data_IF_391795100120
#
_entry.id   IF_391795100120
#
_cell.length_a   1.000
_cell.length_b   1.000
_cell.length_c   1.000
_cell.angle_alpha   90.00
_cell.angle_beta   90.00
_cell.angle_gamma   90.00
#
_symmetry.space_group_name_H-M   'P 1'
#
loop_
_entity.id
_entity.type
_entity.pdbx_description
1 polymer ?
#
# COMPACT_ATOMS: atom_id res chain seq x y z
N UNK A 1 -44.37 -67.98 -20.03
CA UNK A 1 -44.66 -67.38 -19.18
C UNK A 1 -44.21 -66.72 -18.67
N UNK A 2 -43.84 -64.87 -19.01
CA UNK A 2 -42.88 -63.91 -18.60
C UNK A 2 -44.05 -63.32 -16.96
N UNK A 3 -43.14 -63.30 -16.24
CA UNK A 3 -43.22 -63.48 -14.40
C UNK A 3 -43.04 -61.49 -14.66
N UNK A 4 -44.16 -60.91 -14.54
CA UNK A 4 -43.97 -59.46 -14.48
C UNK A 4 -43.81 -59.02 -13.10
N UNK A 5 -42.12 -58.08 -12.61
CA UNK A 5 -42.47 -57.63 -11.53
C UNK A 5 -43.36 -57.20 -11.10
N UNK A 6 -43.99 -57.66 -10.19
CA UNK A 6 -45.42 -56.74 -9.17
C UNK A 6 -44.72 -55.68 -8.90
N UNK A 7 -45.47 -54.58 -8.47
CA UNK A 7 -45.43 -53.51 -7.77
C UNK A 7 -44.65 -53.16 -6.49
N UNK A 8 -44.68 -54.48 -6.09
CA UNK A 8 -43.73 -54.12 -4.57
C UNK A 8 -42.47 -54.35 -5.22
N UNK A 9 -41.56 -55.15 -6.20
CA UNK A 9 -40.92 -55.49 -6.62
C UNK A 9 -39.93 -53.81 -7.45
N UNK A 10 -41.04 -52.78 -8.00
CA UNK A 10 -40.44 -51.63 -8.46
C UNK A 10 -40.31 -50.96 -7.29
N UNK A 11 -41.19 -50.83 -6.07
CA UNK A 11 -40.78 -50.12 -4.93
C UNK A 11 -39.34 -50.60 -4.23
N UNK A 12 -39.71 -51.89 -4.15
CA UNK A 12 -37.66 -51.85 -3.80
C UNK A 12 -36.38 -51.83 -4.17
N UNK A 13 -36.42 -51.71 -5.78
CA UNK A 13 -35.75 -50.85 -6.94
C UNK A 13 -35.51 -49.61 -6.56
N UNK A 14 -36.78 -48.94 -6.16
CA UNK A 14 -36.61 -47.54 -5.91
C UNK A 14 -36.11 -46.99 -4.69
N UNK A 15 -36.24 -47.91 -3.58
CA UNK A 15 -35.76 -47.93 -2.19
C UNK A 15 -34.01 -48.09 -2.63
N UNK A 16 -33.42 -48.97 -3.42
CA UNK A 16 -32.24 -49.28 -3.04
C UNK A 16 -31.42 -48.25 -4.11
N UNK A 17 -31.97 -47.83 -5.14
CA UNK A 17 -31.32 -46.35 -6.01
C UNK A 17 -31.54 -45.23 -5.45
N UNK A 18 -32.28 -44.90 -4.14
CA UNK A 18 -32.30 -43.83 -3.22
C UNK A 18 -31.17 -44.16 -1.72
N UNK A 19 -30.81 -45.40 -1.48
CA UNK A 19 -30.32 -45.32 -0.72
C UNK A 19 -28.65 -45.52 -1.64
N UNK A 20 -28.22 -45.78 -2.52
CA UNK A 20 -27.03 -45.69 -3.64
C UNK A 20 -26.71 -44.26 -3.79
N UNK A 21 -27.70 -43.60 -3.79
CA UNK A 21 -27.50 -41.87 -3.99
C UNK A 21 -26.98 -41.54 -2.83
N UNK A 22 -28.19 -41.91 -2.09
CA UNK A 22 -27.72 -41.36 -0.50
C UNK A 22 -26.33 -41.30 0.28
N UNK A 23 -25.53 -42.87 -0.60
CA UNK A 23 -24.61 -43.05 0.02
C UNK A 23 -23.34 -42.81 -0.76
N UNK A 24 -23.75 -42.66 -1.99
CA UNK A 24 -22.45 -42.29 -3.10
C UNK A 24 -21.44 -41.58 -2.68
N UNK A 25 -21.48 -40.77 -2.15
CA UNK A 25 -20.52 -39.38 -1.40
C UNK A 25 -19.91 -40.16 -0.27
N UNK A 26 -19.85 -40.83 0.25
CA UNK A 26 -18.90 -42.07 1.02
C UNK A 26 -18.02 -42.15 0.20
N UNK A 27 -18.00 -42.85 -0.75
CA UNK A 27 -17.15 -43.85 -1.77
C UNK A 27 -16.05 -42.36 -2.34
N UNK A 28 -17.03 -41.65 -2.78
CA UNK A 28 -15.95 -40.57 -3.19
C UNK A 28 -14.84 -39.49 -2.38
N UNK A 29 -15.30 -39.37 -0.80
CA UNK A 29 -14.65 -39.09 0.15
C UNK A 29 -13.49 -40.35 0.17
N UNK A 30 -13.76 -41.28 0.56
CA UNK A 30 -12.66 -42.28 0.60
C UNK A 30 -11.82 -42.14 -0.54
N UNK A 31 -11.85 -42.35 -1.72
CA UNK A 31 -11.14 -41.87 -2.81
C UNK A 31 -9.92 -40.93 -2.55
N UNK A 32 -10.78 -39.83 -2.11
CA UNK A 32 -10.17 -38.77 -1.75
C UNK A 32 -8.91 -38.82 -1.00
N UNK A 33 -9.26 -39.51 0.27
CA UNK A 33 -8.70 -39.73 1.37
C UNK A 33 -7.30 -40.49 0.93
N UNK A 34 -7.59 -41.46 -0.14
CA UNK A 34 -6.74 -42.53 -0.06
C UNK A 34 -5.98 -42.09 -1.35
N UNK A 35 -6.28 -41.34 -1.90
CA UNK A 35 -5.33 -40.27 -2.91
C UNK A 35 -4.65 -38.96 -2.40
N UNK A 36 -5.11 -39.07 -1.35
CA UNK A 36 -4.07 -37.75 -0.17
C UNK A 36 -3.26 -38.66 0.45
N UNK A 37 -3.60 -40.49 0.81
CA UNK A 37 -2.22 -41.13 1.28
C UNK A 37 -1.21 -41.34 0.47
N UNK A 38 -1.40 -41.71 -0.73
CA UNK A 38 -0.44 -42.25 -1.94
C UNK A 38 0.65 -40.92 -1.75
N UNK A 39 -0.08 -39.57 -2.09
CA UNK A 39 0.79 -38.42 -2.29
C UNK A 39 1.51 -38.51 -1.52
N UNK A 40 1.05 -38.39 -0.15
CA UNK A 40 2.14 -38.18 1.35
C UNK A 40 2.89 -39.57 1.18
N UNK A 41 2.53 -40.32 1.33
CA UNK A 41 3.60 -41.35 0.94
C UNK A 41 4.98 -41.27 0.04
N UNK A 42 4.03 -40.96 -1.48
CA UNK A 42 5.31 -40.75 -2.47
C UNK A 42 5.90 -39.61 -2.06
N UNK A 43 5.84 -38.67 -1.61
CA UNK A 43 6.60 -37.29 -1.36
C UNK A 43 7.55 -38.01 0.36
N UNK A 44 6.81 -38.49 1.31
CA UNK A 44 7.46 -38.94 2.49
C UNK A 44 8.90 -39.71 2.03
N UNK A 45 8.84 -40.84 1.10
CA UNK A 45 10.07 -41.82 0.59
C UNK A 45 10.47 -40.67 -0.32
N UNK A 46 10.22 -39.55 -0.82
CA UNK A 46 11.62 -38.99 -1.61
C UNK A 46 12.24 -37.96 -1.51
N UNK A 47 12.26 -37.64 0.09
CA UNK A 47 12.69 -35.90 0.61
C UNK A 47 13.73 -36.47 1.35
N UNK A 48 15.34 -36.03 1.60
CA UNK A 48 16.28 -35.55 2.06
C UNK A 48 15.87 -34.51 2.97
N UNK A 49 15.09 -34.12 2.82
CA UNK A 49 14.68 -32.96 4.03
C UNK A 49 14.37 -33.00 5.30
N UNK A 50 14.39 -33.71 6.10
CA UNK A 50 13.89 -33.22 7.57
C UNK A 50 14.17 -32.14 7.93
N UNK A 51 12.97 -31.99 8.90
CA UNK A 51 11.78 -30.88 9.53
C UNK A 51 11.46 -29.67 8.33
N UNK A 52 10.25 -29.25 8.58
CA UNK A 52 9.51 -28.74 8.56
C UNK A 52 8.10 -28.45 8.40
N UNK A 53 6.97 -27.96 9.31
CA UNK A 53 5.52 -28.03 8.76
C UNK A 53 4.81 -29.20 8.21
N UNK A 54 4.47 -30.56 9.50
CA UNK A 54 3.12 -31.15 9.15
C UNK A 54 1.99 -30.59 9.61
N UNK A 55 1.63 -29.49 9.66
CA UNK A 55 0.50 -28.70 9.96
C UNK A 55 -0.56 -28.39 8.47
N UNK A 56 0.78 -27.72 7.78
CA UNK A 56 0.12 -27.15 6.82
C UNK A 56 -0.38 -28.38 5.25
N UNK A 57 -0.29 -30.00 5.47
CA UNK A 57 -0.65 -30.72 4.63
C UNK A 57 -2.16 -31.52 5.18
N UNK A 58 -2.82 -30.82 6.34
CA UNK A 58 -3.89 -30.91 6.78
C UNK A 58 -4.88 -29.81 6.44
N UNK A 59 -4.69 -28.76 6.21
CA UNK A 59 -5.35 -27.47 5.81
C UNK A 59 -6.34 -28.12 4.35
N UNK A 60 -5.47 -28.09 3.58
CA UNK A 60 -5.84 -28.43 2.24
C UNK A 60 -6.50 -29.75 2.22
N UNK A 61 -7.03 -30.93 2.51
CA UNK A 61 -8.42 -32.00 2.72
C UNK A 61 -9.01 -31.27 3.47
N UNK A 62 -9.40 -30.10 4.57
CA UNK A 62 -10.00 -29.91 5.48
C UNK A 62 -11.47 -28.79 4.47
N UNK A 63 -10.85 -27.97 3.26
CA UNK A 63 -11.10 -27.06 2.25
C UNK A 63 -12.16 -27.71 0.97
N UNK A 64 -11.91 -28.86 0.87
CA UNK A 64 -12.34 -29.75 -0.80
C UNK A 64 -14.32 -30.52 -0.14
N UNK A 65 -14.36 -30.28 1.57
CA UNK A 65 -15.23 -30.93 2.02
C UNK A 65 -16.36 -29.90 1.68
N UNK A 66 -16.60 -28.92 1.34
CA UNK A 66 -17.61 -27.70 1.82
C UNK A 66 -18.23 -27.22 0.43
N UNK A 67 -17.42 -27.32 -0.56
CA UNK A 67 -18.28 -27.30 -1.89
C UNK A 67 -19.35 -28.00 -2.93
N UNK A 68 -20.35 -28.83 -2.23
CA UNK A 68 -21.47 -29.90 -2.07
C UNK A 68 -22.36 -29.84 -1.42
N UNK A 69 -23.04 -28.29 -1.63
CA UNK A 69 -24.16 -28.30 -1.14
C UNK A 69 -24.55 -27.29 -2.12
N UNK A 70 -25.27 -27.83 -2.99
CA UNK A 70 -25.72 -27.14 -4.76
C UNK A 70 -27.55 -26.73 -4.14
N UNK A 71 -27.79 -25.70 -4.31
CA UNK A 71 -29.03 -25.01 -4.83
C UNK A 71 -29.81 -26.06 -5.68
N UNK A 72 -31.27 -26.32 -5.21
CA UNK A 72 -32.53 -26.75 -5.98
C UNK A 72 -33.89 -26.12 -5.04
N UNK A 73 -34.72 -25.41 -5.79
CA UNK A 73 -36.23 -24.81 -5.78
C UNK A 73 -37.00 -25.20 -4.42
N UNK A 74 -38.09 -23.98 -4.12
CA UNK A 74 -39.28 -23.43 -5.26
C UNK A 74 -40.21 -22.59 -4.14
N UNK A 75 -41.16 -21.56 -5.19
CA UNK A 75 -41.76 -20.83 -4.65
C UNK A 75 -43.02 -21.02 -4.03
N UNK A 76 -43.86 -20.39 -3.06
CA UNK A 76 -44.73 -20.13 -2.74
C UNK A 76 -45.47 -18.66 -1.92
N UNK A 77 -46.36 -17.75 -2.58
CA UNK A 77 -47.01 -17.22 -1.99
C UNK A 77 -47.48 -16.62 -0.53
N UNK A 78 -47.62 -15.42 -0.68
CA UNK A 78 -48.78 -14.45 -0.12
C UNK A 78 -48.61 -12.95 -0.10
N UNK A 79 -49.19 -12.35 -0.73
CA UNK A 79 -49.71 -10.52 -0.56
C UNK A 79 -49.72 -10.01 0.72
N UNK A 80 -49.37 -8.81 1.02
CA UNK A 80 -49.83 -7.55 1.31
C UNK A 80 -49.48 -6.57 1.03
N UNK A 81 -50.05 -5.53 -0.07
CA UNK A 81 -50.26 -4.17 -0.10
C UNK A 81 -50.03 -3.20 1.05
N UNK A 82 -49.00 -2.32 0.90
CA UNK A 82 -50.18 -0.91 1.65
C UNK A 82 -48.90 0.24 1.15
N UNK A 83 -49.86 0.80 -0.12
CA UNK A 83 -49.72 2.06 -0.41
C UNK A 83 -49.45 3.14 1.08
N UNK A 84 -48.68 3.75 0.72
CA UNK A 84 -48.74 5.17 1.30
C UNK A 84 -47.89 6.43 0.49
N UNK A 85 -48.95 7.36 -0.05
CA UNK A 85 -48.07 8.47 -1.11
C UNK A 85 -49.19 9.60 -0.13
N UNK A 86 -48.12 10.53 0.14
CA UNK A 86 -48.56 11.80 0.71
C UNK A 86 -47.54 12.74 0.23
N UNK A 87 -47.71 13.40 -1.04
CA UNK A 87 -47.93 14.78 -1.05
C UNK A 87 -46.67 15.85 -1.10
N UNK A 88 -46.44 16.76 -1.95
CA UNK A 88 -45.70 17.88 -2.61
C UNK A 88 -45.87 18.95 -1.59
N UNK A 89 -45.07 19.46 -1.07
CA UNK A 89 -45.35 21.26 -0.89
C UNK A 89 -43.82 21.91 -1.41
N UNK A 90 -44.21 22.21 -2.46
CA UNK A 90 -43.29 23.09 -2.88
C UNK A 90 -43.55 24.51 -2.47
N UNK A 91 -41.80 25.17 -2.44
CA UNK A 91 -41.82 26.73 -2.11
C UNK A 91 -40.90 27.31 -3.11
N UNK A 92 -41.39 27.87 -4.20
CA UNK A 92 -40.71 28.85 -4.82
C UNK A 92 -40.22 30.09 -4.34
N UNK A 93 -38.98 30.31 -3.90
CA UNK A 93 -38.40 31.92 -3.76
C UNK A 93 -37.60 32.07 -5.25
N UNK A 94 -38.35 33.51 -6.27
CA UNK A 94 -37.88 33.98 -7.04
C UNK A 94 -36.65 34.94 -6.22
N UNK A 95 -35.33 35.56 -6.88
CA UNK A 95 -34.56 36.74 -7.17
C UNK A 95 -35.31 37.93 -6.30
N UNK A 96 -34.49 38.37 -5.76
CA UNK A 96 -34.19 40.40 -6.13
C UNK A 96 -32.52 40.21 -5.91
N UNK A 97 -31.88 41.56 -7.35
CA UNK A 97 -30.79 41.97 -7.04
C UNK A 97 -30.26 43.58 -6.48
N UNK A 98 -29.34 43.35 -6.58
CA UNK A 98 -28.97 45.07 -6.16
C UNK A 98 -28.60 45.91 -5.01
N UNK A 99 -27.86 46.04 -4.12
CA UNK A 99 -27.24 47.34 -3.84
C UNK A 99 -25.30 47.16 -4.25
N UNK A 100 -24.88 48.40 -4.72
CA UNK A 100 -23.85 49.04 -4.47
C UNK A 100 -22.64 48.95 -3.28
N UNK A 101 -21.38 48.32 -4.25
CA UNK A 101 -20.27 49.33 -4.12
C UNK A 101 -20.09 49.90 -2.65
N UNK A 102 -19.34 49.82 -1.92
CA UNK A 102 -18.18 50.37 -0.59
C UNK A 102 -16.80 49.79 -0.85
N UNK A 103 -15.78 50.64 -1.42
CA UNK A 103 -14.65 50.01 -0.90
C UNK A 103 -14.05 50.83 0.91
N UNK A 104 -13.26 50.01 1.38
CA UNK A 104 -11.73 50.77 1.87
C UNK A 104 -10.99 50.23 1.95
N UNK A 105 -9.99 50.43 1.10
CA UNK A 105 -8.73 50.47 1.01
C UNK A 105 -7.82 49.49 2.20
N UNK A 106 -7.56 48.66 1.82
CA UNK A 106 -6.93 48.25 3.03
C UNK A 106 -5.42 47.49 2.22
N UNK A 107 -4.04 47.59 2.93
CA UNK A 107 -2.68 47.30 2.14
C UNK A 107 -2.76 45.67 1.92
N UNK A 108 -2.24 45.39 0.77
CA UNK A 108 -1.84 44.27 0.33
C UNK A 108 -0.24 43.99 0.19
N UNK A 109 -0.01 43.25 1.16
CA UNK A 109 1.35 43.05 1.01
C UNK A 109 1.32 41.46 0.60
N UNK A 110 2.08 41.91 -0.65
CA UNK A 110 2.49 40.92 -1.54
C UNK A 110 2.97 39.98 -1.19
N UNK A 111 2.04 38.49 -1.45
CA UNK A 111 2.40 37.26 -1.03
C UNK A 111 2.75 36.57 -2.33
N UNK A 112 3.99 36.06 -2.05
CA UNK A 112 4.39 35.21 -3.36
C UNK A 112 3.87 34.07 -3.59
N UNK A 113 2.24 34.14 -4.18
CA UNK A 113 2.02 33.31 -5.25
C UNK A 113 2.78 32.08 -5.51
N UNK A 114 3.43 31.20 -5.59
CA UNK A 114 4.59 30.30 -5.97
C UNK A 114 3.87 30.01 -7.58
N UNK A 115 4.71 29.89 -8.56
CA UNK A 115 4.68 29.29 -9.69
C UNK A 115 3.60 28.04 -9.54
N UNK A 116 2.92 27.65 -10.13
CA UNK A 116 2.00 26.74 -10.59
C UNK A 116 2.87 25.88 -11.72
N UNK A 117 3.70 24.69 -11.16
CA UNK A 117 4.31 23.84 -11.38
C UNK A 117 3.52 22.56 -12.92
N UNK A 118 3.46 22.52 -13.78
CA UNK A 118 2.89 21.28 -15.10
C UNK A 118 4.08 20.20 -15.21
N UNK A 119 3.42 19.35 -15.27
CA UNK A 119 4.07 18.06 -15.60
C UNK A 119 5.23 18.24 -16.70
N UNK A 120 5.23 18.69 -17.53
CA UNK A 120 6.27 19.37 -18.20
C UNK A 120 7.56 20.26 -17.61
N UNK A 121 7.16 21.12 -16.51
CA UNK A 121 8.18 22.00 -15.79
C UNK A 121 9.13 20.89 -15.14
N UNK A 122 8.31 19.69 -14.90
CA UNK A 122 8.87 18.80 -13.81
C UNK A 122 9.91 18.28 -13.99
N UNK A 123 10.69 17.93 -14.84
CA UNK A 123 11.96 17.70 -16.02
C UNK A 123 12.64 18.51 -15.73
N UNK A 124 12.71 19.73 -15.77
CA UNK A 124 13.77 20.73 -15.91
C UNK A 124 13.98 21.01 -14.52
N UNK A 125 13.07 20.34 -13.29
CA UNK A 125 13.54 20.77 -12.13
C UNK A 125 15.05 20.37 -11.55
N UNK A 126 15.83 21.21 -10.88
CA UNK A 126 16.58 21.32 -10.32
C UNK A 126 16.65 20.98 -8.95
N UNK A 127 17.61 19.19 -7.75
CA UNK A 127 17.45 19.23 -6.95
C UNK A 127 18.26 20.49 -6.09
N UNK A 128 17.20 21.15 -4.92
CA UNK A 128 17.83 22.18 -4.01
C UNK A 128 17.80 21.93 -2.54
N UNK A 129 18.14 20.96 -2.51
CA UNK A 129 17.98 20.47 -0.75
C UNK A 129 16.34 19.70 -0.39
N UNK A 130 15.39 20.22 -0.91
CA UNK A 130 14.14 19.46 -0.44
C UNK A 130 13.77 18.22 -1.25
N UNK A 131 13.96 17.08 -0.98
CA UNK A 131 13.24 15.91 -1.58
C UNK A 131 11.97 15.80 -1.98
N UNK A 132 10.91 15.85 -1.72
CA UNK A 132 9.57 16.34 -1.55
C UNK A 132 8.93 18.01 -2.29
N UNK A 133 8.73 18.01 -3.33
CA UNK A 133 7.87 19.63 -3.35
C UNK A 133 6.68 19.22 -3.90
N UNK A 134 5.98 20.50 -3.45
CA UNK A 134 4.19 20.83 -3.47
C UNK A 134 4.26 21.06 -5.12
N UNK A 135 3.17 20.56 -5.96
CA UNK A 135 2.92 20.17 -7.32
C UNK A 135 1.86 21.22 -7.38
N UNK A 136 1.37 22.17 -7.89
CA UNK A 136 -0.14 22.67 -7.72
C UNK A 136 -0.37 23.29 -6.81
N UNK A 137 -0.12 23.73 -5.47
CA UNK A 137 0.31 24.20 -3.98
C UNK A 137 -0.61 22.59 -3.32
N UNK A 138 -0.51 21.69 -3.65
CA UNK A 138 -0.43 20.45 -2.78
C UNK A 138 -1.61 19.75 -3.97
N UNK A 139 -2.76 20.38 -4.63
CA UNK A 139 -3.71 20.07 -4.75
C UNK A 139 -3.92 19.03 -6.21
N UNK A 140 -4.97 17.82 -6.19
CA UNK A 140 -4.88 17.21 -7.39
C UNK A 140 -5.38 17.86 -8.57
N UNK A 141 -4.75 17.24 -9.98
CA UNK A 141 -5.89 18.08 -10.75
C UNK A 141 -6.53 17.10 -11.57
N UNK A 142 -6.98 15.77 -10.90
CA UNK A 142 -8.48 15.19 -11.38
C UNK A 142 -9.46 16.03 -11.94
N UNK A 143 -9.95 15.78 -13.22
CA UNK A 143 -11.30 16.32 -13.29
C UNK A 143 -12.50 14.95 -12.15
N UNK A 144 -13.77 15.69 -12.82
CA UNK A 144 -14.86 14.81 -12.35
C UNK A 144 -14.67 13.73 -12.78
N UNK A 145 -14.73 13.28 -13.79
CA UNK A 145 -14.62 12.01 -14.62
C UNK A 145 -13.50 10.79 -13.66
N UNK A 146 -12.61 11.17 -13.57
CA UNK A 146 -11.28 10.95 -13.13
C UNK A 146 -11.81 10.09 -11.48
N UNK A 147 -12.48 11.39 -11.15
CA UNK A 147 -12.90 10.31 -9.65
C UNK A 147 -14.39 9.88 -9.55
N UNK A 148 -14.89 9.06 -10.89
CA UNK A 148 -16.31 8.41 -10.82
C UNK A 148 -15.78 7.06 -10.80
N UNK A 149 -16.40 6.56 -9.71
CA UNK A 149 -16.63 5.33 -9.10
C UNK A 149 -17.77 4.26 -9.47
N UNK A 150 -18.41 4.67 -10.63
CA UNK A 150 -19.07 4.04 -11.83
C UNK A 150 -18.64 2.52 -12.29
N UNK A 151 -17.37 2.71 -12.15
CA UNK A 151 -16.83 1.38 -13.24
C UNK A 151 -16.17 0.37 -11.99
N UNK A 152 -16.22 1.09 -10.70
CA UNK A 152 -15.51 0.47 -9.81
C UNK A 152 -13.96 0.41 -9.66
N UNK A 153 -13.18 -0.11 -8.61
CA UNK A 153 -11.94 -0.03 -8.71
C UNK A 153 -11.40 -0.69 -9.81
N UNK A 154 -10.05 -0.02 -9.86
CA UNK A 154 -9.47 -0.35 -11.18
C UNK A 154 -7.95 0.30 -10.93
N UNK A 155 -6.96 -0.24 -12.02
CA UNK A 155 -5.31 0.06 -12.07
C UNK A 155 -5.38 -0.24 -13.64
N UNK A 156 -4.50 0.90 -14.02
CA UNK A 156 -3.57 0.58 -15.47
C UNK A 156 -2.22 1.35 -15.49
N UNK A 157 -1.50 0.73 -16.20
CA UNK A 157 -0.11 0.76 -16.06
C UNK A 157 0.09 0.82 -17.46
N UNK A 158 0.24 1.63 -17.76
CA UNK A 158 1.17 2.45 -19.55
C UNK A 158 1.89 1.45 -20.25
N UNK A 159 1.78 1.40 -21.41
CA UNK A 159 3.27 0.34 -22.12
C UNK A 159 4.19 1.01 -22.19
N UNK A 160 5.46 0.48 -21.46
CA UNK A 160 7.28 0.63 -21.98
C UNK A 160 7.15 1.75 -22.77
N UNK A 161 7.64 2.43 -22.52
CA UNK A 161 8.34 3.58 -24.05
C UNK A 161 9.52 2.78 -24.79
N UNK A 162 9.71 3.57 -25.89
CA UNK A 162 10.81 3.07 -27.07
C UNK A 162 12.31 2.86 -26.04
N UNK A 163 12.39 2.99 -24.92
CA UNK A 163 13.76 2.85 -23.89
C UNK A 163 13.67 1.58 -22.72
N UNK A 164 12.23 1.29 -22.98
CA UNK A 164 11.63 0.01 -22.04
C UNK A 164 10.84 0.84 -20.85
N UNK A 165 11.19 2.21 -20.57
CA UNK A 165 10.81 2.19 -19.26
C UNK A 165 9.53 2.87 -18.44
N UNK A 166 8.43 2.64 -17.82
CA UNK A 166 7.34 2.94 -17.42
C UNK A 166 7.17 4.25 -17.40
N UNK A 167 5.89 4.02 -18.03
CA UNK A 167 5.40 5.92 -18.51
C UNK A 167 4.27 6.26 -17.02
N UNK A 168 3.17 5.33 -16.66
CA UNK A 168 2.51 6.03 -15.89
C UNK A 168 1.71 4.95 -14.92
N UNK A 169 1.46 5.12 -13.56
CA UNK A 169 0.72 3.93 -12.94
C UNK A 169 -0.34 4.59 -12.45
N UNK A 170 -2.18 4.33 -12.49
CA UNK A 170 -2.87 4.78 -12.66
C UNK A 170 -3.98 3.91 -11.58
N UNK A 171 -4.47 4.46 -11.18
CA UNK A 171 -5.65 3.81 -10.18
C UNK A 171 -6.93 4.46 -9.34
N UNK A 172 -8.21 3.82 -9.12
CA UNK A 172 -8.93 3.81 -8.61
C UNK A 172 -9.21 3.11 -7.61
N UNK A 173 -8.29 3.45 -6.09
CA UNK A 173 -8.35 1.93 -5.54
C UNK A 173 -8.93 1.78 -4.61
N UNK A 174 -9.79 0.98 -4.24
CA UNK A 174 -10.63 0.70 -2.75
C UNK A 174 -9.84 -0.58 -1.84
N UNK A 175 -10.50 -0.51 -0.84
CA UNK A 175 -9.68 -1.56 0.05
C UNK A 175 -9.60 -3.04 -0.25
N UNK A 176 -11.10 -3.14 -1.26
CA UNK A 176 -10.94 -4.95 -1.94
C UNK A 176 -9.64 -4.71 -2.67
N UNK A 177 -8.80 -4.31 -2.96
CA UNK A 177 -7.30 -4.62 -4.06
C UNK A 177 -6.81 -4.71 -3.22
N UNK A 178 -6.55 -4.14 -1.51
CA UNK A 178 -5.35 -4.60 -1.22
C UNK A 178 -5.05 -5.76 -0.39
N UNK A 179 -3.83 -6.26 -1.28
CA UNK A 179 -3.21 -7.70 -0.61
C UNK A 179 -3.82 -8.39 0.79
N UNK A 180 -3.82 -9.40 0.92
CA UNK A 180 -3.98 -10.04 2.05
C UNK A 180 -2.98 -11.09 1.83
N UNK A 181 -2.35 -11.80 0.89
CA UNK A 181 -0.84 -12.37 0.69
C UNK A 181 0.29 -11.64 0.90
N UNK A 182 1.39 -12.59 1.60
CA UNK A 182 2.44 -11.71 1.56
C UNK A 182 3.28 -11.19 0.00
N UNK A 183 4.03 -11.03 0.48
CA UNK A 183 4.53 -10.00 -1.09
C UNK A 183 5.91 -11.03 -1.00
N UNK A 184 5.74 -11.41 -2.02
CA UNK A 184 6.94 -12.40 -3.01
C UNK A 184 8.18 -11.32 -3.28
N UNK A 185 9.25 -11.82 -3.23
CA UNK A 185 10.85 -11.02 -3.54
C UNK A 185 10.66 -10.39 -5.20
N UNK A 186 11.25 -9.48 -5.19
CA UNK A 186 11.35 -8.90 -6.53
C UNK A 186 12.33 -9.23 -7.47
N UNK A 187 12.21 -9.61 -8.62
CA UNK A 187 12.94 -10.27 -9.61
C UNK A 187 13.73 -9.30 -10.65
N UNK A 188 12.41 -8.31 -11.18
CA UNK A 188 12.87 -7.47 -12.55
C UNK A 188 13.90 -6.04 -11.89
N UNK A 189 14.70 -6.38 -12.80
CA UNK A 189 15.73 -5.06 -12.97
C UNK A 189 15.20 -4.32 -14.64
N UNK A 190 14.85 -2.63 -13.26
CA UNK A 190 14.15 -1.77 -14.41
C UNK A 190 15.52 -1.00 -15.32
N UNK A 191 14.68 0.13 -16.04
CA UNK A 191 16.46 0.25 -16.28
C UNK A 191 16.79 1.61 -15.58
N UNK A 192 18.38 0.98 -16.21
CA UNK A 192 19.41 2.04 -15.51
C UNK A 192 20.06 1.26 -14.02
N UNK A 193 19.79 -0.36 -14.00
CA UNK A 193 19.71 -1.10 -12.69
C UNK A 193 21.05 -1.46 -12.47
N UNK A 194 22.20 0.18 -11.78
CA UNK A 194 23.19 -0.60 -11.48
C UNK A 194 23.72 -0.03 -9.97
N UNK A 195 23.21 -1.22 -9.41
CA UNK A 195 23.14 -0.62 -7.68
C UNK A 195 24.75 -0.65 -6.90
N UNK A 196 24.51 -0.52 -6.16
CA UNK A 196 25.74 0.12 -5.11
C UNK A 196 25.45 0.06 -3.71
N UNK A 197 26.34 -0.67 -2.86
CA UNK A 197 26.10 -0.70 -1.06
C UNK A 197 26.55 0.66 -0.33
N UNK A 198 26.06 1.50 -0.20
CA UNK A 198 26.22 2.65 0.93
C UNK A 198 25.79 2.42 1.75
N UNK A 199 26.36 3.19 3.29
CA UNK A 199 26.30 2.96 4.78
C UNK A 199 24.96 2.97 5.15
N UNK A 200 23.75 2.75 4.52
CA UNK A 200 22.26 2.84 4.91
C UNK A 200 22.09 1.17 4.17
N UNK A 201 23.00 0.35 3.34
CA UNK A 201 22.59 -0.31 2.23
C UNK A 201 22.85 -0.11 0.97
N UNK A 202 22.05 -0.96 0.56
CA UNK A 202 22.11 -0.49 -0.54
C UNK A 202 21.42 0.58 -1.68
N UNK A 203 22.03 1.32 -2.80
CA UNK A 203 21.10 2.69 -2.89
C UNK A 203 19.84 2.43 -4.05
N UNK A 204 20.29 1.30 -4.41
CA UNK A 204 18.52 1.56 -5.53
C UNK A 204 17.75 0.37 -4.92
N UNK A 205 16.20 0.43 -4.88
CA UNK A 205 15.61 -0.43 -4.97
C UNK A 205 14.73 -0.29 -6.21
N UNK A 206 14.07 -1.42 -6.25
CA UNK A 206 13.19 -1.95 -7.23
C UNK A 206 12.04 -1.26 -6.77
N UNK A 207 12.10 0.24 -7.13
CA UNK A 207 10.84 1.00 -6.28
C UNK A 207 9.74 1.23 -7.28
N UNK A 208 8.42 0.53 -6.67
CA UNK A 208 7.09 0.81 -6.92
C UNK A 208 7.04 1.93 -7.34
N UNK A 209 5.80 2.26 -8.57
CA UNK A 209 5.17 3.78 -9.19
C UNK A 209 4.31 3.69 -7.76
N UNK A 210 3.11 2.67 -7.73
CA UNK A 210 2.04 2.18 -7.29
C UNK A 210 2.32 1.10 -6.05
N UNK A 211 2.48 1.16 -5.00
CA UNK A 211 3.61 0.26 -3.73
C UNK A 211 2.40 -0.65 -3.75
N UNK A 212 3.13 -2.48 -3.49
CA UNK A 212 2.22 -3.73 -3.11
C UNK A 212 1.20 -3.72 -2.37
N UNK A 213 1.41 -2.89 -1.25
CA UNK A 213 0.16 -2.51 -0.12
C UNK A 213 -1.09 -1.93 -0.32
N UNK A 214 -0.88 -1.46 -1.69
CA UNK A 214 -2.04 -0.65 -2.34
C UNK A 214 -2.98 -1.58 -3.49
N UNK A 215 -2.49 -2.28 -4.20
CA UNK A 215 -2.84 -2.86 -5.57
C UNK A 215 -2.41 -4.52 -5.75
N UNK A 216 -1.17 -4.81 -4.92
CA UNK A 216 -0.87 -6.45 -4.91
C UNK A 216 0.24 -6.67 -6.16
N UNK A 217 0.54 -5.35 -6.70
CA UNK A 217 1.39 -5.76 -8.32
C UNK A 217 2.88 -6.30 -7.52
N UNK A 218 3.40 -6.83 -7.72
CA UNK A 218 4.76 -7.74 -7.19
C UNK A 218 5.65 -7.08 -8.42
N UNK A 219 6.15 -7.61 -8.91
CA UNK A 219 7.34 -7.93 -10.79
C UNK A 219 6.80 -7.77 -11.73
N UNK A 220 5.34 -6.59 -11.82
CA UNK A 220 5.02 -5.69 -13.05
C UNK A 220 6.44 -5.04 -13.48
N UNK A 221 6.82 -5.07 -14.99
CA UNK A 221 7.56 -4.14 -14.80
C UNK A 221 7.29 -3.00 -15.46
N UNK A 222 5.80 -2.86 -15.74
CA UNK A 222 5.48 -1.45 -15.90
C UNK A 222 5.28 -0.53 -14.50
N UNK A 223 5.65 -1.57 -13.62
CA UNK A 223 5.42 -1.08 -12.26
C UNK A 223 6.38 -0.50 -11.05
N UNK A 224 7.63 -0.48 -11.84
CA UNK A 224 9.06 -0.78 -11.21
C UNK A 224 9.99 0.16 -11.88
N UNK A 225 10.90 1.03 -11.35
CA UNK A 225 11.73 2.18 -11.75
C UNK A 225 12.96 1.87 -10.63
N UNK A 226 14.26 2.14 -11.21
CA UNK A 226 15.45 1.98 -10.49
C UNK A 226 15.12 3.36 -9.81
N UNK A 227 14.58 3.12 -8.28
CA UNK A 227 14.43 4.55 -7.32
C UNK A 227 15.07 4.34 -5.68
N UNK A 228 16.03 5.54 -5.86
CA UNK A 228 16.92 5.26 -4.36
C UNK A 228 16.45 4.85 -3.45
N UNK A 229 17.05 4.91 -2.70
CA UNK A 229 16.37 4.15 -1.24
C UNK A 229 15.38 5.47 -0.37
N UNK A 230 16.29 6.61 -0.08
CA UNK A 230 15.45 7.97 0.49
C UNK A 230 13.93 8.19 -0.34
N UNK A 231 14.09 7.96 -1.83
CA UNK A 231 12.58 8.76 -3.08
C UNK A 231 11.66 7.14 -1.91
N UNK A 232 12.19 5.78 -2.11
CA UNK A 232 11.06 4.97 -1.86
C UNK A 232 10.64 4.74 -1.09
N UNK A 233 11.78 5.18 0.01
CA UNK A 233 11.44 5.21 1.87
C UNK A 233 12.65 6.47 2.67
N UNK A 234 11.93 7.47 3.20
CA UNK A 234 10.65 7.70 3.34
C UNK A 234 9.88 8.39 2.69
N UNK A 235 10.36 8.78 1.50
CA UNK A 235 9.53 10.06 0.48
C UNK A 235 8.47 9.42 0.20
N UNK A 236 8.34 8.58 -0.67
CA UNK A 236 6.85 7.64 -1.16
C UNK A 236 5.86 7.02 -0.11
N UNK A 237 6.94 6.17 1.02
CA UNK A 237 6.27 5.68 1.48
C UNK A 237 4.93 6.26 2.60
N UNK A 238 5.53 7.13 2.82
CA UNK A 238 4.33 8.17 3.77
C UNK A 238 3.46 8.47 3.13
N UNK A 239 2.96 8.81 1.78
CA UNK A 239 1.89 9.18 1.27
C UNK A 239 0.83 7.93 1.03
N UNK A 240 1.99 6.72 0.32
CA UNK A 240 0.96 5.47 0.43
C UNK A 240 0.48 4.58 1.74
N UNK A 241 0.97 5.42 3.04
CA UNK A 241 0.69 4.79 4.31
C UNK A 241 -0.66 5.50 4.56
N UNK A 242 -1.02 6.81 3.84
CA UNK A 242 -1.77 7.52 4.03
C UNK A 242 -3.30 6.92 3.20
N UNK A 243 -3.03 6.60 1.86
CA UNK A 243 -3.99 6.31 1.33
C UNK A 243 -4.28 4.67 1.93
N UNK A 244 -3.31 3.54 2.06
CA UNK A 244 -3.44 2.60 2.99
C UNK A 244 -4.52 2.34 4.26
N UNK A 245 -3.99 3.67 4.71
CA UNK A 245 -4.85 3.70 6.17
C UNK A 245 -6.57 4.20 5.50
N UNK A 246 -6.79 5.63 5.04
CA UNK A 246 -7.82 5.71 4.30
C UNK A 246 -8.63 4.08 4.11
N UNK A 247 -7.99 3.75 3.23
CA UNK A 247 -9.16 2.77 2.56
C UNK A 247 -9.20 1.17 3.55
N UNK A 248 -8.48 1.32 4.69
CA UNK A 248 -8.67 0.37 5.71
C UNK A 248 -9.51 0.84 6.47
N UNK A 249 -10.11 2.05 6.95
CA UNK A 249 -10.85 2.47 7.92
C UNK A 249 -12.05 2.73 6.97
N UNK A 250 -12.11 2.85 5.48
CA UNK A 250 -13.14 3.78 4.95
C UNK A 250 -13.33 1.86 3.74
N UNK A 251 -13.54 1.17 3.70
CA UNK A 251 -13.88 -0.46 3.31
C UNK A 251 -14.71 -0.06 1.85
N UNK A 252 -15.70 1.20 2.08
CA UNK A 252 -16.01 1.49 0.27
C UNK A 252 -15.79 2.43 0.20
N UNK A 253 -14.78 2.85 0.80
CA UNK A 253 -14.18 4.27 0.16
C UNK A 253 -13.22 3.81 -1.46
N UNK A 254 -13.04 4.83 -1.87
CA UNK A 254 -12.12 5.19 -3.18
C UNK A 254 -10.90 6.34 -3.21
N UNK A 255 -9.68 5.79 -3.58
CA UNK A 255 -8.95 7.08 -3.74
C UNK A 255 -8.24 7.21 -5.11
N UNK A 256 -8.43 7.85 -5.64
CA UNK A 256 -7.68 7.94 -7.14
C UNK A 256 -6.29 8.53 -7.21
N UNK A 257 -5.81 7.63 -7.74
CA UNK A 257 -4.30 7.33 -7.54
C UNK A 257 -3.52 7.89 -8.35
N UNK A 258 -2.18 8.67 -9.15
CA UNK A 258 -1.65 8.40 -9.89
C UNK A 258 -0.39 8.66 -9.81
N UNK A 259 0.76 8.38 -10.76
CA UNK A 259 1.94 8.26 -9.83
C UNK A 259 2.54 8.11 -11.70
N UNK A 260 3.36 9.15 -12.01
CA UNK A 260 4.59 9.25 -13.17
C UNK A 260 6.09 9.48 -12.45
N UNK A 261 6.23 8.86 -13.56
CA UNK A 261 7.98 8.21 -13.23
C UNK A 261 8.50 9.76 -14.17
N UNK A 262 9.35 10.46 -13.90
CA UNK A 262 9.77 11.82 -14.55
C UNK A 262 11.33 11.40 -15.33
N UNK A 263 11.19 11.51 -16.70
CA UNK A 263 12.33 11.17 -17.30
C UNK A 263 12.84 12.05 -17.88
N UNK A 264 14.10 12.37 -17.76
CA UNK A 264 14.81 13.64 -18.83
C UNK A 264 15.38 13.47 -20.23
N UNK A 265 15.50 13.36 -21.27
CA UNK A 265 15.77 13.10 -22.54
C UNK A 265 15.80 11.15 -22.35
N UNK A 266 16.62 10.80 -23.05
CA UNK A 266 17.02 9.41 -23.01
C UNK A 266 17.22 8.66 -21.72
N UNK A 267 17.44 9.69 -20.75
CA UNK A 267 17.53 8.45 -19.71
C UNK A 267 16.92 7.60 -18.79
N UNK A 268 17.77 6.40 -18.25
CA UNK A 268 17.59 5.38 -17.89
C UNK A 268 16.81 5.50 -16.22
N UNK A 269 17.29 6.05 -15.70
CA UNK A 269 16.76 6.52 -14.42
C UNK A 269 15.93 8.03 -14.21
N UNK A 270 14.92 7.82 -14.01
CA UNK A 270 13.77 8.75 -13.29
C UNK A 270 14.50 9.85 -12.48
N UNK A 271 14.78 11.14 -12.97
CA UNK A 271 14.54 12.63 -11.96
C UNK A 271 14.22 12.08 -10.87
N UNK A 272 12.87 11.81 -10.77
CA UNK A 272 12.10 11.69 -9.77
C UNK A 272 10.45 10.98 -10.52
N UNK A 273 9.33 11.39 -9.83
CA UNK A 273 8.51 10.84 -9.73
C UNK A 273 7.21 11.95 -8.80
N UNK A 274 6.02 12.34 -10.28
CA UNK A 274 5.07 13.08 -9.68
C UNK A 274 3.93 12.11 -8.92
N UNK A 275 3.52 12.11 -8.07
CA UNK A 275 2.38 11.63 -6.94
C UNK A 275 1.24 12.47 -6.67
N UNK A 276 0.07 12.32 -7.09
CA UNK A 276 -1.12 12.66 -6.91
C UNK A 276 -1.96 11.80 -6.62
N UNK A 277 -3.09 12.54 -5.34
CA UNK A 277 -4.07 11.49 -4.63
C UNK A 277 -5.78 12.16 -3.76
N UNK A 278 -6.43 11.83 -4.50
CA UNK A 278 -7.44 12.25 -3.95
C UNK A 278 -8.75 11.60 -3.43
N UNK A 279 -8.91 11.51 -2.08
CA UNK A 279 -10.38 10.23 -1.98
C UNK A 279 -11.63 10.54 -2.50
N UNK A 280 -12.36 9.87 -3.28
CA UNK A 280 -13.76 10.42 -3.37
C UNK A 280 -14.61 10.50 -2.65
N UNK A 281 -15.51 11.73 -2.48
CA UNK A 281 -16.80 12.11 -1.84
C UNK A 281 -15.97 12.46 -0.51
N UNK A 282 -14.99 12.66 -0.22
CA UNK A 282 -14.53 13.76 0.75
C UNK A 282 -13.00 14.17 0.63
N UNK A 283 -11.85 14.87 1.53
CA UNK A 283 -11.02 15.13 1.03
C UNK A 283 -10.25 14.69 2.48
N UNK A 284 -10.17 13.55 2.82
CA UNK A 284 -9.16 13.08 3.88
C UNK A 284 -7.87 12.72 3.33
N UNK A 285 -7.97 12.59 2.28
CA UNK A 285 -6.56 12.03 1.45
C UNK A 285 -6.50 12.72 0.18
N UNK A 286 -5.28 13.94 0.40
CA UNK A 286 -5.73 14.88 -1.03
C UNK A 286 -3.97 15.40 -0.81
N UNK A 287 -3.32 15.12 -2.06
CA UNK A 287 -2.02 15.83 -1.95
C UNK A 287 -1.88 15.86 -3.58
N UNK A 288 -0.62 16.37 -3.75
CA UNK A 288 0.15 16.53 -5.68
C UNK A 288 1.47 16.95 -5.57
N UNK A 289 2.48 15.85 -5.42
CA UNK A 289 3.62 16.50 -4.85
C UNK A 289 4.74 15.69 -6.24
N UNK A 290 6.00 16.47 -6.25
CA UNK A 290 6.79 15.43 -7.00
C UNK A 290 7.92 15.16 -5.82
N UNK A 291 8.66 14.25 -5.96
CA UNK A 291 9.77 13.73 -4.89
C UNK A 291 11.13 13.26 -5.96
N UNK A 292 12.10 13.87 -5.77
CA UNK A 292 13.13 13.40 -6.54
C UNK A 292 14.17 12.17 -6.17
N UNK A 293 14.37 11.74 -7.52
CA UNK A 293 15.17 10.46 -7.29
C UNK A 293 16.62 10.70 -7.01
N UNK A 294 16.88 11.20 -5.77
CA UNK A 294 18.20 11.64 -4.86
C UNK A 294 18.48 10.81 -3.93
N UNK A 295 19.52 10.86 -3.51
CA UNK A 295 19.95 9.98 -2.38
C UNK A 295 21.50 10.87 -1.52
N UNK A 296 21.36 10.98 -0.41
CA UNK A 296 22.06 11.92 0.35
C UNK A 296 23.73 11.57 0.07
N UNK A 297 24.66 12.12 -0.25
CA UNK A 297 26.06 11.84 -0.45
C UNK A 297 26.20 11.09 -1.84
N UNK A 298 25.55 10.97 -2.73
CA UNK A 298 25.63 10.17 -3.92
C UNK A 298 24.86 10.97 -5.15
N UNK A 299 26.25 10.84 -5.89
CA UNK A 299 25.75 11.67 -7.52
C UNK A 299 25.58 10.42 -8.17
N UNK A 300 24.18 10.70 -8.90
CA UNK A 300 23.39 9.65 -9.60
C UNK A 300 23.86 10.27 -11.11
N UNK A 301 24.81 8.95 -12.08
CA UNK A 301 24.55 9.49 -13.42
C UNK A 301 22.79 8.72 -14.26
N UNK A 302 22.06 9.79 -14.48
CA UNK A 302 21.05 9.40 -14.79
C UNK A 302 20.51 8.89 -16.31
N UNK A 303 21.45 8.98 -16.69
CA UNK A 303 21.77 8.47 -18.02
C UNK A 303 21.81 6.64 -18.27
N UNK A 304 22.49 6.15 -16.91
CA UNK A 304 23.01 4.91 -17.11
C UNK A 304 22.49 4.02 -15.87
N UNK A 305 22.56 5.05 -14.56
CA UNK A 305 22.13 4.70 -13.05
C UNK A 305 23.28 4.22 -12.73
N UNK A 306 24.12 4.34 -13.06
CA UNK A 306 26.20 4.28 -12.71
C UNK A 306 25.72 5.41 -11.41
N UNK A 307 26.70 5.61 -9.92
CA UNK A 307 26.97 6.43 -9.18
C UNK A 307 27.86 6.42 -8.36
N UNK A 308 28.61 7.77 -7.90
CA UNK A 308 29.74 8.43 -7.89
C UNK A 308 29.01 8.66 -6.12
N UNK A 309 29.98 7.82 -4.61
CA UNK A 309 29.36 7.69 -3.50
C UNK A 309 30.89 8.53 -2.78
N UNK A 310 30.10 9.94 -2.19
CA UNK A 310 30.75 10.82 -1.38
C UNK A 310 32.22 9.97 -0.43
N UNK A 311 33.09 10.46 -0.13
CA UNK A 311 33.88 9.43 0.77
C UNK A 311 33.76 9.07 1.74
N UNK A 312 32.31 10.49 2.70
CA UNK A 312 31.79 9.94 4.06
C UNK A 312 30.75 8.67 3.56
N UNK A 313 30.22 8.22 2.51
CA UNK A 313 29.37 7.54 2.11
C UNK A 313 29.52 6.03 2.00
N UNK A 314 30.78 6.20 1.69
CA UNK A 314 31.44 4.38 1.51
C UNK A 314 32.12 4.04 2.86
N UNK A 315 31.47 2.33 2.88
CA UNK A 315 31.66 1.93 4.00
C UNK A 315 33.18 1.63 4.12
N UNK A 316 34.41 2.59 5.11
CA UNK A 316 35.33 1.81 4.95
C UNK A 316 35.38 0.42 5.63
N UNK A 317 36.16 -0.08 5.47
CA UNK A 317 36.46 -1.41 6.15
C UNK A 317 37.00 -0.95 7.82
N UNK A 318 36.46 -1.36 8.55
CA UNK A 318 36.52 -0.92 9.62
C UNK A 318 37.92 -1.94 10.02
N UNK A 319 39.17 -1.16 10.97
CA UNK A 319 39.79 -1.56 11.88
C UNK A 319 39.34 -1.92 12.74
N UNK A 320 39.21 -3.01 13.55
CA UNK A 320 39.20 -3.98 14.95
C UNK A 320 39.62 -2.78 15.88
N UNK A 321 39.19 -2.63 16.98
CA UNK A 321 39.70 -1.26 18.42
C UNK A 321 38.59 -2.21 19.20
N UNK A 322 39.38 -3.33 20.50
CA UNK A 322 39.58 -3.02 21.57
C UNK A 322 38.72 -2.55 22.52
N UNK A 323 38.04 -3.18 23.37
CA UNK A 323 37.27 -2.46 24.58
C UNK A 323 38.20 -1.73 25.60
N UNK A 324 37.57 -0.38 25.71
CA UNK A 324 38.00 -0.29 27.71
C UNK A 324 37.05 0.81 28.02
N UNK A 325 36.16 0.55 28.73
CA UNK A 325 35.08 0.97 29.43
C UNK A 325 35.85 2.34 30.44
N UNK A 326 35.41 3.24 30.45
CA UNK A 326 35.18 4.17 32.30
C UNK A 326 33.71 5.15 31.89
N UNK A 327 33.21 5.32 33.08
CA UNK A 327 31.89 5.99 33.23
C UNK A 327 32.85 7.43 34.28
N UNK A 328 31.57 8.33 33.67
CA UNK A 328 31.49 9.33 34.85
C UNK A 328 30.44 10.45 34.06
N UNK A 329 29.73 10.73 34.97
CA UNK A 329 28.49 11.80 34.85
C UNK A 329 29.06 13.45 35.03
N UNK A 330 28.41 14.39 34.64
CA UNK A 330 27.92 15.39 34.87
C UNK A 330 27.36 16.46 34.30
N UNK A 331 26.18 17.11 34.09
CA UNK A 331 24.94 17.92 33.61
C UNK A 331 25.62 19.63 33.31
N UNK A 332 25.51 19.87 32.12
CA UNK A 332 24.76 20.80 32.26
C UNK A 332 23.70 21.15 31.00
N UNK A 333 22.63 22.22 31.30
CA UNK A 333 21.59 22.57 29.80
C UNK A 333 22.77 23.14 28.66
N UNK A 334 21.74 22.15 27.48
CA UNK A 334 21.88 22.49 26.45
C UNK A 334 20.66 22.03 25.44
N UNK A 335 19.76 22.99 24.82
CA UNK A 335 18.77 22.55 23.74
C UNK A 335 18.89 21.78 22.84
N UNK A 336 19.06 20.74 23.18
CA UNK A 336 19.73 18.90 22.11
C UNK A 336 18.55 18.50 21.37
N UNK A 337 18.39 18.72 20.18
CA UNK A 337 17.34 17.97 19.68
C UNK A 337 17.62 16.57 19.08
N UNK A 338 17.44 16.12 20.34
CA UNK A 338 17.73 14.24 20.87
C UNK A 338 16.74 13.67 20.55
N UNK A 339 16.51 13.20 19.35
CA UNK A 339 16.17 11.71 18.98
C UNK A 339 16.69 10.80 19.62
N UNK A 340 15.47 9.85 21.08
CA UNK A 340 16.52 9.29 21.91
C UNK A 340 15.40 7.89 21.05
N UNK A 341 16.70 6.96 20.74
CA UNK A 341 16.46 5.98 20.09
C UNK A 341 16.41 5.16 21.44
N UNK A 342 15.13 4.61 21.96
CA UNK A 342 14.79 4.01 23.20
C UNK A 342 14.67 2.47 23.20
N UNK A 343 16.12 2.41 23.48
CA UNK A 343 16.34 0.62 23.77
C UNK A 343 15.41 0.59 25.51
N UNK A 344 13.97 0.33 25.18
CA UNK A 344 13.22 0.09 26.36
C UNK A 344 11.92 -1.01 25.73
N UNK A 345 12.23 -2.17 26.41
CA UNK A 345 11.28 -3.39 26.20
C UNK A 345 11.64 -4.18 25.00
N UNK A 346 11.97 -5.53 25.03
CA UNK A 346 12.59 -6.60 24.26
C UNK A 346 11.33 -7.22 23.62
N UNK A 347 10.87 -6.37 22.79
CA UNK A 347 10.08 -6.98 21.33
C UNK A 347 10.24 -7.05 19.87
N UNK A 348 11.58 -8.11 19.39
CA UNK A 348 11.96 -8.09 18.30
C UNK A 348 10.48 -8.33 17.48
N UNK A 349 9.66 -7.42 17.29
CA UNK A 349 8.47 -8.24 16.44
C UNK A 349 7.11 -6.86 15.97
N UNK A 350 5.96 -6.91 15.92
CA UNK A 350 4.88 -5.81 15.01
C UNK A 350 4.58 -5.25 16.83
N UNK A 351 4.46 -3.79 16.66
CA UNK A 351 4.00 -2.86 17.87
C UNK A 351 2.55 -2.24 17.14
N UNK A 352 1.51 -1.39 18.14
CA UNK A 352 0.91 -0.22 17.90
C UNK A 352 1.78 0.98 18.34
N UNK A 353 1.64 1.59 17.36
CA UNK A 353 2.04 3.40 17.82
C UNK A 353 1.09 3.70 19.15
N UNK A 354 -0.09 3.56 19.36
CA UNK A 354 -0.92 4.00 20.31
C UNK A 354 -0.74 3.58 21.75
N UNK A 355 0.22 2.09 21.57
CA UNK A 355 0.31 1.58 22.38
C UNK A 355 1.07 2.18 23.51
N UNK A 356 2.06 3.43 22.85
CA UNK A 356 3.31 3.75 23.36
C UNK A 356 3.42 4.69 24.18
N UNK A 357 1.99 5.50 24.37
CA UNK A 357 1.54 6.69 25.15
C UNK A 357 2.97 7.79 25.31
N UNK A 358 3.57 7.41 24.41
CA UNK A 358 4.62 8.62 23.82
C UNK A 358 4.13 9.44 22.18
N UNK A 359 4.89 10.09 22.03
CA UNK A 359 5.14 11.08 20.87
C UNK A 359 5.82 9.68 20.05
N UNK A 360 5.55 8.77 19.24
CA UNK A 360 6.13 7.54 18.04
C UNK A 360 6.41 7.90 17.03
N UNK A 361 7.19 8.00 16.33
CA UNK A 361 7.89 7.60 14.73
C UNK A 361 8.23 6.19 14.20
N UNK A 362 7.74 6.33 12.39
CA UNK A 362 8.66 5.11 12.13
C UNK A 362 9.62 6.19 11.02
N UNK A 363 10.59 5.23 11.26
CA UNK A 363 11.79 5.65 10.54
C UNK A 363 11.95 5.61 9.17
N UNK A 364 10.79 4.60 8.66
CA UNK A 364 10.89 4.26 7.49
C UNK A 364 9.95 5.11 6.89
N UNK A 365 9.00 5.61 7.19
CA UNK A 365 7.77 6.51 6.62
C UNK A 365 7.56 7.90 7.32
N UNK A 366 8.75 8.09 8.21
CA UNK A 366 9.01 9.52 8.74
C UNK A 366 7.48 9.82 9.08
N UNK A 367 6.29 9.12 9.47
CA UNK A 367 4.91 9.66 10.19
C UNK A 367 5.45 9.52 11.25
N UNK A 368 5.09 10.83 12.36
CA UNK A 368 4.85 10.23 13.85
C UNK A 368 3.28 9.97 14.66
N UNK A 369 3.20 9.57 15.41
CA UNK A 369 1.79 9.43 16.42
C UNK A 369 1.89 10.19 17.19
N UNK A 370 1.41 10.41 17.89
CA UNK A 370 0.99 11.29 19.73
C UNK A 370 -0.25 10.31 20.05
N UNK A 371 -0.02 10.25 21.61
CA UNK A 371 -0.47 9.95 21.87
C UNK A 371 -2.18 10.10 22.54
N UNK A 372 -3.19 8.83 21.73
CA UNK A 372 -4.69 9.45 22.14
C UNK A 372 -4.84 9.32 20.38
N UNK A 373 -4.18 9.21 19.92
CA UNK A 373 -4.74 9.01 17.78
C UNK A 373 -4.43 7.38 17.56
N UNK A 374 -5.30 6.92 16.59
CA UNK A 374 -5.48 5.67 16.14
C UNK A 374 -4.10 5.53 15.77
N UNK A 375 -3.55 4.45 16.30
CA UNK A 375 -2.03 3.93 15.78
C UNK A 375 -2.26 2.89 15.10
N UNK A 376 -1.32 2.65 14.05
CA UNK A 376 -1.13 1.29 13.85
C UNK A 376 0.32 0.22 13.93
N UNK A 377 0.26 -0.93 13.49
CA UNK A 377 1.04 -1.70 13.47
C UNK A 377 2.11 -1.50 12.60
N UNK A 378 3.49 -1.10 13.26
CA UNK A 378 4.91 -1.04 12.81
C UNK A 378 5.93 -2.45 13.20
N UNK A 379 7.03 -2.19 12.96
CA UNK A 379 8.23 -3.40 13.05
C UNK A 379 8.75 -2.54 14.42
N UNK A 380 8.79 -2.74 15.72
CA UNK A 380 9.54 -1.83 17.00
C UNK A 380 10.96 -1.79 16.48
N UNK A 381 11.60 -2.11 15.53
CA UNK A 381 13.27 -1.86 15.13
C UNK A 381 12.97 -0.67 14.25
N UNK A 382 12.00 0.35 13.77
CA UNK A 382 11.95 0.85 13.37
C UNK A 382 11.47 2.65 14.07
N UNK A 383 11.01 2.34 14.89
CA UNK A 383 10.47 2.68 16.29
C UNK A 383 11.51 4.32 16.41
N UNK A 384 11.30 5.67 16.40
CA UNK A 384 11.38 6.74 16.86
C UNK A 384 10.71 7.46 17.92
N UNK A 385 11.66 7.66 19.11
CA UNK A 385 10.39 8.46 20.03
C UNK A 385 11.14 9.97 20.52
N UNK A 386 10.00 10.78 20.19
CA UNK A 386 10.52 12.34 20.48
C UNK A 386 10.24 12.82 21.33
N UNK A 387 10.33 13.39 22.41
CA UNK A 387 10.06 14.43 23.57
C UNK A 387 9.03 15.69 23.20
N UNK A 388 8.72 15.56 21.87
CA UNK A 388 7.52 16.99 21.65
C UNK A 388 7.00 16.04 20.10
N UNK A 389 5.92 17.15 18.90
CA UNK A 389 5.80 17.26 18.15
C UNK A 389 6.97 18.31 16.86
N UNK A 390 6.83 18.92 17.84
CA UNK A 390 7.98 20.30 17.46
C UNK A 390 9.46 19.29 16.67
N UNK A 391 10.02 18.33 17.83
CA UNK A 391 11.24 17.49 17.63
C UNK A 391 11.20 16.61 16.41
N UNK A 392 10.01 16.11 16.34
CA UNK A 392 9.56 15.00 15.52
C UNK A 392 9.52 16.03 13.85
N UNK A 393 9.01 17.20 13.63
CA UNK A 393 8.78 17.92 12.56
C UNK A 393 9.93 18.33 12.51
N UNK A 394 10.71 18.76 13.18
CA UNK A 394 12.14 19.37 13.05
C UNK A 394 13.46 17.90 12.55
N UNK A 395 12.77 17.12 12.73
CA UNK A 395 13.23 15.55 12.30
C UNK A 395 12.90 15.32 11.28
N UNK A 396 11.97 16.03 10.21
CA UNK A 396 11.49 15.63 9.04
C UNK A 396 10.34 15.00 9.32
N UNK A 397 9.68 14.53 10.42
CA UNK A 397 8.53 13.60 10.50
C UNK A 397 7.15 14.30 10.30
N UNK A 398 6.16 13.86 9.45
CA UNK A 398 5.00 14.57 9.46
C UNK A 398 3.86 13.93 10.68
N UNK A 399 2.84 14.89 11.03
CA UNK A 399 2.15 14.03 11.91
C UNK A 399 1.39 13.10 11.21
N UNK A 400 1.06 11.96 11.62
CA UNK A 400 -0.30 11.20 11.44
C UNK A 400 -1.44 11.74 10.85
N UNK A 401 -2.29 11.09 9.80
CA UNK A 401 -3.70 11.27 9.56
C UNK A 401 -4.41 10.58 10.64
N UNK A 402 -4.37 9.73 11.15
CA UNK A 402 -4.49 8.61 11.97
C UNK A 402 -5.25 9.12 12.98
#
# INVERSE_FOLDING_TARGET
>A
MKKGIGLWGWIGIIILIGIVIKFWWVFVIGVFIYLGYLIYHKYALNSKHKTRNTILTWSAVFLLSISCIGVVFDNSDSTTATKSTSEQKTVKVTKTANHKKANPSEDKKKSKVGKQLNTDDLVNLQYTGAQTIAVNGGNPSFSTDDLSTAKGSWQDYGNLDSQNRPTHADALINHAMQPTAKREPLNVNPTGWRNKKIKSGYLYNRSHLIGYQLTGQNNNPKNLITGTRSMNSPEMLHYEDDIAYYLKTNPNGYVRYQVVPVFKDNELVARGVHMQAQSVGDNSVRFNVYIFNTQDGVEINYSDGTSKVSANETNKKQPTISSSSAESESSTTDNSVTAVSGNDDGSNGDMNTADTGRIVGNVNSHIYHVPGQSGYNMNSSNAVYFNSEQAAQAAGYRKSLR
#
